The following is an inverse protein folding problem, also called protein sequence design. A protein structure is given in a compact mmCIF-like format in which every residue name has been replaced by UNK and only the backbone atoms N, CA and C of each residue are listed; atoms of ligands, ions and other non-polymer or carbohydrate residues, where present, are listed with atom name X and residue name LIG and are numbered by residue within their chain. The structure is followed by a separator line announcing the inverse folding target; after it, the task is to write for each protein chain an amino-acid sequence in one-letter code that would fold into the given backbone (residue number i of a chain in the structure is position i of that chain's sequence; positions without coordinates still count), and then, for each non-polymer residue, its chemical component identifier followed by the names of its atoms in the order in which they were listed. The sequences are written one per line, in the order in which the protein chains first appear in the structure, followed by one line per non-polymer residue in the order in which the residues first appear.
data_IF_788758151482
#
_entry.id   IF_788758151482
#
_cell.length_a   1.000
_cell.length_b   1.000
_cell.length_c   1.000
_cell.angle_alpha   90.00
_cell.angle_beta   90.00
_cell.angle_gamma   90.00
#
_symmetry.space_group_name_H-M   'P 1'
#
loop_
_entity.id
_entity.type
_entity.pdbx_description
1 polymer ?
#
# COMPACT_ATOMS: atom_id res chain seq x y z
N UNK A 1 5.02 16.71 -7.49
CA UNK A 1 5.36 15.97 -6.55
C UNK A 1 5.16 14.45 -7.14
N UNK A 2 5.60 13.07 -7.67
CA UNK A 2 5.24 12.01 -7.63
C UNK A 2 5.36 11.03 -6.32
N UNK A 3 4.65 10.39 -5.83
CA UNK A 3 4.91 9.22 -4.43
C UNK A 3 4.01 8.11 -5.30
N UNK A 4 5.26 6.94 -4.47
CA UNK A 4 5.08 5.90 -4.62
C UNK A 4 4.75 5.05 -2.68
N UNK A 5 3.52 5.10 -2.62
CA UNK A 5 3.06 4.53 -1.75
C UNK A 5 3.61 3.31 -1.43
N UNK A 6 3.40 2.91 -0.63
CA UNK A 6 3.75 1.09 -0.31
C UNK A 6 3.53 0.58 1.52
N UNK A 7 3.25 -0.31 1.23
CA UNK A 7 3.46 -1.41 3.07
C UNK A 7 3.72 -2.75 2.67
N UNK A 8 3.86 -3.41 3.72
CA UNK A 8 4.33 -4.84 4.18
C UNK A 8 3.25 -5.41 3.30
N UNK A 9 3.22 -6.67 2.77
CA UNK A 9 2.00 -7.47 2.42
C UNK A 9 0.90 -7.56 3.60
N UNK A 10 1.72 -8.51 4.69
CA UNK A 10 1.48 -8.64 6.03
C UNK A 10 0.58 -7.54 6.76
N UNK A 11 0.71 -6.38 6.43
CA UNK A 11 0.25 -4.92 7.13
C UNK A 11 -1.27 -4.38 6.07
N UNK A 12 -1.12 -4.95 4.82
CA UNK A 12 -2.19 -4.54 4.19
C UNK A 12 -3.03 -5.56 4.07
N UNK A 13 -2.89 -6.78 4.36
CA UNK A 13 -3.80 -8.15 4.63
C UNK A 13 -4.69 -7.72 5.76
N UNK A 14 -3.76 -7.50 7.13
CA UNK A 14 -4.78 -6.72 8.31
C UNK A 14 -4.80 -5.87 8.30
N UNK A 15 -4.98 -5.22 7.32
CA UNK A 15 -5.73 -4.01 7.09
C UNK A 15 -7.17 -4.15 6.17
N UNK A 16 -7.31 -4.82 5.45
CA UNK A 16 -8.27 -5.32 4.85
C UNK A 16 -8.86 -6.89 5.30
N UNK A 17 -8.29 -7.35 6.28
CA UNK A 17 -8.97 -8.18 6.99
C UNK A 17 -10.27 -7.44 8.37
N UNK A 18 -9.63 -6.81 8.64
CA UNK A 18 -10.05 -5.45 9.93
C UNK A 18 -11.63 -4.96 9.04
N UNK A 19 -11.21 -4.78 7.77
CA UNK A 19 -12.25 -4.06 6.91
C UNK A 19 -13.39 -4.95 6.75
N UNK A 20 -13.17 -6.17 6.13
CA UNK A 20 -13.95 -7.26 5.84
C UNK A 20 -14.59 -7.65 6.93
N UNK A 21 -14.00 -7.86 8.59
CA UNK A 21 -14.82 -7.92 9.87
C UNK A 21 -15.62 -6.82 10.20
N UNK A 22 -15.21 -5.58 9.83
CA UNK A 22 -16.83 -4.81 9.74
C UNK A 22 -17.56 -4.49 9.30
N UNK A 23 -17.57 -5.24 8.39
CA UNK A 23 -18.52 -5.40 7.16
C UNK A 23 -19.47 -6.54 7.67
N UNK A 24 -18.96 -7.70 8.86
CA UNK A 24 -19.50 -8.61 9.18
C UNK A 24 -19.21 -10.00 7.78
N UNK A 25 -18.50 -9.47 7.06
CA UNK A 25 -17.67 -10.36 5.97
C UNK A 25 -16.47 -11.69 6.20
N UNK A 26 -16.90 -12.85 6.59
CA UNK A 26 -15.35 -13.95 7.34
C UNK A 26 -14.42 -13.71 6.24
N UNK A 27 -13.65 -13.81 6.91
CA UNK A 27 -12.10 -13.82 6.05
C UNK A 27 -10.69 -14.48 6.65
N UNK A 28 -10.32 -14.82 5.63
CA UNK A 28 -9.05 -15.58 6.30
C UNK A 28 -7.63 -14.78 6.41
N UNK A 29 -6.89 -14.53 7.08
CA UNK A 29 -5.79 -13.83 6.68
C UNK A 29 -4.70 -14.06 6.70
N UNK A 30 -4.29 -15.46 6.39
CA UNK A 30 -3.29 -15.84 5.45
C UNK A 30 -3.32 -16.10 4.22
N UNK A 31 -5.09 -16.39 3.76
CA UNK A 31 -5.49 -16.35 2.32
C UNK A 31 -5.23 -14.89 1.87
N UNK A 32 -5.60 -13.98 2.74
CA UNK A 32 -5.51 -12.52 2.46
C UNK A 32 -4.03 -11.99 2.25
N UNK A 33 -3.00 -12.64 2.99
CA UNK A 33 -1.57 -12.19 2.75
C UNK A 33 -0.86 -13.06 1.56
N UNK A 34 -1.48 -14.03 1.22
CA UNK A 34 -1.19 -15.20 -0.44
C UNK A 34 -1.82 -14.42 -1.38
N UNK A 35 -3.00 -13.89 -1.08
CA UNK A 35 -3.69 -13.02 -2.36
C UNK A 35 -2.86 -11.94 -2.86
N UNK A 36 -2.95 -10.90 -1.62
CA UNK A 36 -2.10 -9.73 -1.56
C UNK A 36 -0.26 -9.58 -2.13
N UNK A 37 0.37 -10.89 -2.07
CA UNK A 37 1.81 -10.89 -2.64
C UNK A 37 1.43 -11.62 -4.24
N UNK A 38 0.65 -12.57 -4.27
CA UNK A 38 0.17 -12.81 -5.58
C UNK A 38 -0.31 -11.58 -6.32
N UNK A 39 -0.89 -10.75 -5.86
CA UNK A 39 -1.18 -9.56 -7.21
C UNK A 39 0.03 -9.06 -6.87
N UNK A 40 0.62 -8.45 -6.05
CA UNK A 40 1.65 -7.80 -5.72
C UNK A 40 2.40 -7.99 -6.96
N UNK A 41 3.07 -9.64 -7.02
CA UNK A 41 4.19 -10.16 -8.07
C UNK A 41 3.48 -9.86 -9.17
N UNK A 42 1.90 -9.91 -9.59
CA UNK A 42 1.23 -10.11 -11.04
C UNK A 42 1.67 -8.97 -11.37
N UNK A 43 1.50 -7.79 -10.70
CA UNK A 43 1.77 -6.05 -10.76
C UNK A 43 2.85 -5.99 -11.12
N UNK A 44 3.67 -6.47 -10.75
CA UNK A 44 4.99 -6.05 -10.73
C UNK A 44 5.82 -6.77 -12.01
N UNK A 45 5.65 -7.95 -12.32
CA UNK A 45 6.01 -8.79 -13.45
C UNK A 45 5.47 -8.65 -14.85
N UNK A 46 4.01 -7.68 -14.71
CA UNK A 46 3.15 -7.63 -16.29
C UNK A 46 3.53 -6.76 -17.33
N UNK A 47 3.70 -7.46 -18.53
CA UNK A 47 4.90 -6.52 -19.50
C UNK A 47 4.36 -5.27 -19.86
N UNK A 48 2.75 -5.04 -19.82
CA UNK A 48 2.32 -3.48 -20.02
C UNK A 48 2.34 -2.88 -18.89
N UNK A 49 2.62 -1.72 -18.73
CA UNK A 49 2.71 -0.96 -17.59
C UNK A 49 2.58 -1.60 -15.95
N UNK A 50 3.85 -2.50 -15.36
CA UNK A 50 4.12 -2.50 -14.36
C UNK A 50 4.20 -1.55 -13.27
N UNK A 51 3.89 -2.31 -12.09
CA UNK A 51 3.69 -1.42 -10.84
C UNK A 51 5.20 -1.13 -10.26
N UNK A 52 5.69 0.26 -10.52
CA UNK A 52 7.26 0.46 -10.59
C UNK A 52 7.28 1.33 -9.93
N UNK A 53 8.07 1.98 -9.27
CA UNK A 53 7.78 3.11 -8.59
C UNK A 53 8.59 4.40 -10.01
N UNK A 54 8.09 5.52 -10.46
CA UNK A 54 8.81 6.55 -11.20
C UNK A 54 10.18 6.99 -11.25
N UNK A 55 10.81 7.17 -11.66
CA UNK A 55 12.12 7.72 -11.35
C UNK A 55 12.47 8.92 -10.29
N UNK A 56 11.39 9.55 -10.46
CA UNK A 56 11.32 10.80 -9.66
C UNK A 56 10.44 10.89 -8.48
N UNK A 57 10.17 9.45 -8.47
CA UNK A 57 8.90 9.21 -7.46
C UNK A 57 9.39 9.53 -5.58
N UNK A 58 8.97 9.88 -4.96
CA UNK A 58 9.18 9.90 -3.28
C UNK A 58 8.81 8.17 -2.89
N UNK A 59 9.68 7.26 -2.76
CA UNK A 59 9.10 6.08 -2.11
C UNK A 59 8.47 6.47 -0.73
N UNK A 60 7.36 6.09 -0.40
CA UNK A 60 6.50 6.50 1.32
C UNK A 60 6.31 5.05 1.54
N UNK A 61 6.79 3.99 2.68
CA UNK A 61 6.04 3.23 3.60
C UNK A 61 5.57 3.68 4.47
N UNK A 62 4.22 3.58 4.44
CA UNK A 62 3.54 3.42 5.44
C UNK A 62 2.94 2.05 6.48
N UNK A 63 3.87 1.22 6.55
CA UNK A 63 3.55 -0.11 7.15
C UNK A 63 3.49 -0.23 8.98
N UNK A 64 4.19 1.16 9.00
CA UNK A 64 4.29 1.48 10.61
C UNK A 64 3.35 2.87 11.28
N UNK A 65 2.77 3.34 10.40
CA UNK A 65 1.87 4.73 10.64
C UNK A 65 0.66 4.48 10.33
N UNK A 66 -0.24 5.59 10.55
CA UNK A 66 -1.80 5.29 10.47
C UNK A 66 -2.44 6.36 9.13
N UNK A 67 -3.20 6.75 9.11
CA UNK A 67 -4.22 7.44 8.18
C UNK A 67 -3.65 9.11 8.47
N UNK A 68 -3.76 9.45 9.76
CA UNK A 68 -3.21 10.67 9.82
C UNK A 68 -1.79 10.78 9.55
N UNK A 69 -1.32 10.16 9.92
CA UNK A 69 0.38 10.26 9.95
C UNK A 69 0.25 10.34 8.94
N UNK A 70 0.06 9.54 7.89
CA UNK A 70 0.47 8.83 6.40
C UNK A 70 -0.06 10.35 5.73
N UNK A 71 -1.18 11.31 6.34
CA UNK A 71 -1.52 12.16 5.34
C UNK A 71 -0.61 13.30 5.89
N UNK A 72 -0.39 13.51 6.94
CA UNK A 72 0.62 14.75 7.49
C UNK A 72 1.79 14.81 6.50
N UNK A 73 2.41 13.66 6.43
CA UNK A 73 3.48 13.15 5.84
C UNK A 73 3.59 13.34 4.37
N UNK A 74 2.61 13.47 3.54
CA UNK A 74 2.33 13.57 1.98
C UNK A 74 1.95 15.32 2.17
N UNK A 75 1.41 15.68 2.94
CA UNK A 75 1.14 16.87 3.08
C UNK A 75 2.68 18.33 3.06
N UNK A 76 3.79 17.58 4.20
CA UNK A 76 4.60 17.53 3.96
C UNK A 76 5.79 17.71 2.62
N UNK A 77 5.60 16.63 2.07
CA UNK A 77 6.44 16.03 1.03
C UNK A 77 6.10 17.41 -0.21
N UNK A 78 4.49 17.66 -0.16
CA UNK A 78 3.91 18.60 -1.05
C UNK A 78 4.48 20.11 -0.83
N UNK A 79 4.37 20.15 0.48
CA UNK A 79 4.99 21.85 1.08
C UNK A 79 6.94 22.46 0.63
N UNK A 80 7.42 20.64 0.36
CA UNK A 80 8.63 21.02 0.10
C UNK A 80 9.04 21.07 -1.35
N UNK A 81 8.39 20.93 -1.97
CA UNK A 81 8.43 21.03 -4.07
C UNK A 81 7.31 22.10 -4.25
N UNK A 82 6.62 22.97 -3.24
CA UNK A 82 6.09 24.41 -3.53
C UNK A 82 7.16 25.36 -3.26
#
# INVERSE_FOLDING_TARGET
LKLFLTARPGIRAQRRYKQLKDMGIEADLEVLVSEVEARDRRDASRKTAPLLPAADAVLLDNSDTDEPATLARVLELVRERL
#
